data_IF_128905914951
#
_entry.id   IF_128905914951
#
_cell.length_a   1.000
_cell.length_b   1.000
_cell.length_c   1.000
_cell.angle_alpha   90.00
_cell.angle_beta   90.00
_cell.angle_gamma   90.00
#
_symmetry.space_group_name_H-M   'P 1'
#
loop_
_entity.id
_entity.type
_entity.pdbx_description
1 polymer ?
#
# COMPACT_ATOMS: atom_id res chain seq x y z
N UNK A 1 -34.84 44.39 -63.39
CA UNK A 1 -35.26 42.82 -63.11
C UNK A 1 -34.01 42.31 -62.60
N UNK A 2 -33.98 41.34 -61.46
CA UNK A 2 -32.52 40.62 -61.06
C UNK A 2 -31.78 41.39 -60.15
N UNK A 3 -32.12 41.57 -59.13
CA UNK A 3 -31.70 40.42 -57.91
C UNK A 3 -30.32 40.17 -57.46
N UNK A 4 -29.99 41.01 -56.72
CA UNK A 4 -28.80 40.68 -56.19
C UNK A 4 -29.22 40.58 -54.25
N UNK A 5 -28.91 38.95 -54.41
CA UNK A 5 -28.86 38.36 -52.93
C UNK A 5 -28.06 38.72 -51.59
N UNK A 6 -28.51 38.75 -50.36
CA UNK A 6 -28.49 38.96 -49.08
C UNK A 6 -27.03 38.04 -49.04
N UNK A 7 -26.07 38.55 -47.94
CA UNK A 7 -25.03 37.70 -47.98
C UNK A 7 -25.77 38.01 -46.05
N UNK A 8 -26.21 36.64 -45.80
CA UNK A 8 -26.30 36.76 -44.01
C UNK A 8 -25.34 35.93 -43.65
N UNK A 9 -24.51 37.09 -42.73
CA UNK A 9 -22.89 36.61 -41.73
C UNK A 9 -23.57 35.55 -40.89
N UNK A 10 -23.66 34.19 -40.76
CA UNK A 10 -24.14 33.46 -39.99
C UNK A 10 -22.83 32.94 -39.28
N UNK A 11 -23.40 33.70 -37.95
CA UNK A 11 -22.35 33.18 -37.20
C UNK A 11 -22.47 32.07 -36.21
N UNK A 12 -21.56 31.07 -37.12
CA UNK A 12 -21.47 30.05 -36.45
C UNK A 12 -21.08 29.94 -35.11
N UNK A 13 -21.28 30.15 -33.91
CA UNK A 13 -20.71 29.45 -32.66
C UNK A 13 -20.27 28.13 -32.95
N UNK A 14 -18.82 28.11 -32.84
CA UNK A 14 -18.30 26.83 -32.38
C UNK A 14 -18.11 26.61 -30.76
N UNK A 15 -19.97 26.03 -30.53
CA UNK A 15 -19.66 25.22 -29.16
C UNK A 15 -18.45 24.35 -29.25
N UNK A 16 -17.39 24.90 -28.52
CA UNK A 16 -16.67 24.06 -28.16
C UNK A 16 -16.87 23.28 -27.14
N UNK A 17 -17.77 22.21 -26.88
CA UNK A 17 -17.83 21.29 -25.79
C UNK A 17 -16.49 20.68 -25.35
N UNK A 18 -15.98 21.67 -23.98
CA UNK A 18 -14.85 21.76 -23.24
C UNK A 18 -15.59 20.43 -22.83
N UNK A 19 -15.25 19.21 -22.90
CA UNK A 19 -14.73 17.85 -22.29
C UNK A 19 -13.91 18.03 -21.39
N UNK A 20 -14.52 18.54 -20.50
CA UNK A 20 -13.64 18.70 -19.20
C UNK A 20 -13.07 16.81 -19.11
N UNK A 21 -11.46 16.55 -19.95
CA UNK A 21 -11.08 15.84 -19.04
C UNK A 21 -11.29 15.88 -17.39
N UNK A 22 -11.91 14.58 -16.66
CA UNK A 22 -11.59 14.79 -15.32
C UNK A 22 -10.23 14.57 -15.32
N UNK A 23 -9.44 15.63 -14.99
CA UNK A 23 -8.26 15.38 -14.45
C UNK A 23 -8.11 13.78 -14.16
N UNK A 24 -6.48 13.26 -14.09
CA UNK A 24 -6.32 11.72 -13.74
C UNK A 24 -6.18 11.52 -12.33
N UNK A 25 -7.06 10.95 -11.65
CA UNK A 25 -7.30 10.99 -10.28
C UNK A 25 -6.24 10.38 -9.97
N UNK A 26 -5.35 11.21 -8.94
CA UNK A 26 -3.78 10.39 -8.04
C UNK A 26 -4.43 9.08 -7.42
N UNK A 27 -3.67 7.76 -8.24
CA UNK A 27 -4.60 6.82 -7.86
C UNK A 27 -3.35 6.29 -6.57
N UNK A 28 -3.73 5.47 -5.54
CA UNK A 28 -2.83 4.60 -4.22
C UNK A 28 -3.07 3.49 -4.46
N UNK A 29 -2.28 2.90 -3.77
CA UNK A 29 -1.85 1.09 -3.27
C UNK A 29 -2.42 1.01 -2.56
N UNK A 30 -3.78 0.27 -2.64
CA UNK A 30 -4.31 -0.32 -1.22
C UNK A 30 -3.56 -0.84 -0.77
N UNK A 31 -3.98 -0.90 0.74
CA UNK A 31 -3.34 -1.82 2.18
C UNK A 31 -3.35 -3.46 1.34
N UNK A 32 -2.74 -4.13 1.47
CA UNK A 32 -3.06 -5.76 1.74
C UNK A 32 -2.51 -6.45 2.59
N UNK A 33 -3.54 -7.23 3.02
CA UNK A 33 -3.24 -8.64 4.63
C UNK A 33 -3.66 -9.30 4.06
N UNK A 34 -2.63 -10.69 4.79
CA UNK A 34 -3.27 -12.34 4.08
C UNK A 34 -4.26 -12.48 5.12
N UNK A 35 -5.10 -13.20 5.20
CA UNK A 35 -5.97 -13.80 5.97
C UNK A 35 -7.23 -12.88 5.83
N UNK A 36 -7.57 -11.99 5.96
CA UNK A 36 -8.60 -10.80 6.10
C UNK A 36 -10.03 -11.50 4.97
N UNK A 37 -10.82 -11.52 5.98
CA UNK A 37 -12.07 -12.23 5.50
C UNK A 37 -13.34 -10.73 5.56
N UNK A 38 -13.16 -9.81 6.44
CA UNK A 38 -13.62 -8.90 6.47
C UNK A 38 -13.13 -7.37 6.73
N UNK A 39 -13.93 -6.35 6.37
CA UNK A 39 -13.44 -5.33 6.85
C UNK A 39 -12.70 -5.38 8.40
N UNK A 40 -11.66 -4.33 8.33
CA UNK A 40 -11.16 -3.64 9.37
C UNK A 40 -11.93 -2.51 10.37
N UNK A 41 -12.08 -2.80 11.61
CA UNK A 41 -12.91 -1.97 12.63
C UNK A 41 -11.58 -0.52 12.71
N UNK A 42 -12.14 0.72 12.24
CA UNK A 42 -11.34 1.82 12.54
C UNK A 42 -11.73 3.01 13.55
N UNK A 43 -11.22 3.14 14.76
CA UNK A 43 -11.47 3.91 15.79
C UNK A 43 -11.54 5.31 14.94
N UNK A 44 -12.32 6.19 15.90
CA UNK A 44 -12.62 7.70 15.48
C UNK A 44 -11.54 8.10 15.58
N UNK A 45 -10.78 8.26 16.58
CA UNK A 45 -9.03 8.42 16.45
C UNK A 45 -7.95 8.10 15.78
N UNK A 46 -8.18 6.97 15.30
CA UNK A 46 -7.09 6.54 14.37
C UNK A 46 -7.50 6.93 12.96
N UNK A 47 -9.14 6.73 12.81
CA UNK A 47 -9.13 7.42 11.77
C UNK A 47 -8.94 9.39 11.41
N UNK A 48 -9.03 9.61 12.33
CA UNK A 48 -8.44 11.68 12.60
C UNK A 48 -7.30 11.30 12.20
N UNK A 49 -6.26 10.40 12.60
CA UNK A 49 -4.67 10.34 12.66
C UNK A 49 -4.12 9.92 11.36
N UNK A 50 -5.03 8.98 10.44
CA UNK A 50 -4.80 8.57 9.28
C UNK A 50 -5.43 9.92 8.14
N UNK A 51 -6.11 10.79 8.36
CA UNK A 51 -7.01 11.81 7.86
C UNK A 51 -5.49 13.41 8.02
N UNK A 52 -5.26 12.94 9.68
CA UNK A 52 -3.93 14.25 9.40
C UNK A 52 -2.77 14.14 9.14
N UNK A 53 -2.53 12.76 8.80
CA UNK A 53 -1.21 12.32 8.17
C UNK A 53 -1.47 11.89 6.67
N UNK A 54 -1.96 12.66 6.29
CA UNK A 54 -2.17 12.66 4.82
C UNK A 54 -2.62 11.20 4.14
N UNK A 55 -3.08 10.12 4.82
CA UNK A 55 -3.27 9.16 4.44
C UNK A 55 -4.05 9.15 3.27
N UNK A 56 -3.73 7.89 2.63
CA UNK A 56 -4.80 7.50 1.09
C UNK A 56 -5.51 5.88 1.71
N UNK A 57 -6.86 6.06 2.02
CA UNK A 57 -7.42 4.82 2.22
C UNK A 57 -8.63 4.40 1.46
N UNK A 58 -9.76 3.20 1.80
CA UNK A 58 -10.89 2.94 1.55
C UNK A 58 -11.47 2.96 2.88
N UNK A 59 -12.69 3.39 2.80
CA UNK A 59 -13.62 2.90 4.17
C UNK A 59 -14.93 3.12 3.97
N UNK A 60 -15.77 2.70 4.67
CA UNK A 60 -17.58 2.73 4.23
C UNK A 60 -17.99 3.04 6.04
N UNK A 61 -19.04 4.05 6.67
CA UNK A 61 -19.38 4.18 7.37
C UNK A 61 -20.59 3.47 7.45
N UNK A 62 -20.75 2.55 8.55
CA UNK A 62 -21.89 1.69 8.76
C UNK A 62 -22.53 1.88 10.21
N UNK A 63 -23.63 1.53 10.40
CA UNK A 63 -24.19 1.69 11.44
C UNK A 63 -25.11 -0.33 12.12
N UNK A 64 -25.10 -0.05 13.25
CA UNK A 64 -25.84 -1.59 14.14
C UNK A 64 -26.95 -1.83 13.06
N UNK A 65 -27.41 -2.83 13.05
CA UNK A 65 -28.44 -3.28 12.44
C UNK A 65 -29.25 -2.53 11.26
N UNK A 66 -28.25 -1.98 10.49
CA UNK A 66 -28.43 -1.77 9.20
C UNK A 66 -28.34 -2.72 8.03
N UNK A 67 -29.59 -3.22 7.70
CA UNK A 67 -29.96 -4.08 6.62
C UNK A 67 -28.88 -3.94 5.14
N UNK A 68 -28.69 -2.53 4.71
CA UNK A 68 -28.15 -2.32 3.52
C UNK A 68 -26.58 -2.80 4.00
N UNK A 69 -26.30 -2.36 5.07
CA UNK A 69 -24.86 -2.74 5.15
C UNK A 69 -24.25 -4.13 5.19
N UNK A 70 -25.47 -4.90 5.86
CA UNK A 70 -25.05 -5.95 6.04
C UNK A 70 -25.17 -6.95 4.38
N UNK A 71 -26.27 -6.38 3.81
CA UNK A 71 -26.41 -7.07 2.27
C UNK A 71 -25.23 -6.36 1.58
N UNK A 72 -24.49 -4.94 1.47
CA UNK A 72 -23.14 -4.69 1.20
C UNK A 72 -22.13 -5.42 1.48
N UNK A 73 -21.91 -6.05 2.81
CA UNK A 73 -20.80 -6.60 3.12
C UNK A 73 -21.02 -8.30 2.80
N UNK A 74 -22.44 -8.61 2.59
CA UNK A 74 -22.34 -10.35 2.08
C UNK A 74 -22.42 -9.79 0.66
N UNK A 75 -22.93 -9.41 -0.24
CA UNK A 75 -22.96 -9.33 -1.43
C UNK A 75 -21.55 -8.69 -2.41
N UNK A 76 -21.40 -7.77 -2.04
CA UNK A 76 -19.81 -7.30 -2.39
C UNK A 76 -18.53 -7.40 -1.81
N UNK A 77 -17.80 -6.77 -0.45
CA UNK A 77 -17.25 -6.53 0.63
C UNK A 77 -16.59 -7.32 0.81
N UNK A 78 -17.28 -8.31 1.55
CA UNK A 78 -16.64 -9.43 2.38
C UNK A 78 -16.25 -10.77 0.99
N UNK A 79 -16.37 -10.38 0.36
CA UNK A 79 -16.07 -11.83 -1.18
C UNK A 79 -15.11 -10.96 -1.89
N UNK A 80 -15.10 -9.41 -1.86
CA UNK A 80 -13.58 -8.65 -2.63
C UNK A 80 -12.79 -8.60 -1.74
N UNK A 81 -12.48 -8.37 -0.27
CA UNK A 81 -11.74 -8.46 0.44
C UNK A 81 -10.96 -9.17 0.66
N UNK A 82 -11.23 -10.63 0.44
CA UNK A 82 -10.55 -12.17 0.74
C UNK A 82 -10.50 -12.21 -1.38
N UNK A 83 -10.43 -12.16 -1.86
CA UNK A 83 -9.99 -12.29 -3.11
C UNK A 83 -8.85 -11.71 -3.34
N UNK A 84 -9.13 -10.11 -3.08
CA UNK A 84 -8.14 -8.91 -3.11
C UNK A 84 -7.11 -8.89 -2.01
N UNK A 85 -7.30 -9.54 -0.96
CA UNK A 85 -6.82 -9.05 0.31
C UNK A 85 -6.61 -7.86 0.80
N UNK A 86 -7.54 -6.65 0.13
CA UNK A 86 -7.63 -5.33 0.43
C UNK A 86 -7.99 -5.29 1.50
N UNK A 87 -7.61 -4.25 2.53
CA UNK A 87 -7.84 -3.87 3.42
C UNK A 87 -8.85 -2.47 3.18
N UNK A 88 -9.96 -3.04 3.52
CA UNK A 88 -10.95 -1.56 3.80
C UNK A 88 -11.55 -1.47 5.40
N UNK A 89 -11.61 -0.21 5.44
CA UNK A 89 -11.69 -0.07 6.75
C UNK A 89 -13.75 0.17 6.80
N UNK A 90 -14.01 0.18 8.32
CA UNK A 90 -15.16 0.61 8.69
C UNK A 90 -15.09 1.38 10.12
N UNK A 91 -16.21 2.36 9.61
CA UNK A 91 -16.51 3.09 11.11
C UNK A 91 -17.79 3.38 11.23
N UNK A 92 -18.30 3.42 13.10
CA UNK A 92 -19.58 3.04 13.57
C UNK A 92 -20.16 4.45 12.67
N UNK A 93 -21.38 4.63 12.47
CA UNK A 93 -21.63 6.14 12.17
C UNK A 93 -21.97 6.51 13.49
N UNK A 94 -22.08 6.37 14.90
CA UNK A 94 -22.16 7.39 15.88
C UNK A 94 -20.85 7.55 16.31
N UNK A 95 -19.90 7.03 16.54
CA UNK A 95 -18.62 7.39 16.27
C UNK A 95 -17.53 8.50 15.67
N UNK A 96 -18.02 8.25 13.85
CA UNK A 96 -17.78 8.91 13.15
C UNK A 96 -18.53 11.07 13.26
N UNK A 97 -19.48 10.74 14.21
CA UNK A 97 -20.46 11.84 14.03
C UNK A 97 -19.52 13.10 15.19
N UNK A 98 -17.82 12.12 15.78
CA UNK A 98 -17.41 12.77 16.72
C UNK A 98 -16.04 13.29 16.11
N UNK A 99 -15.73 12.86 14.92
CA UNK A 99 -14.57 13.12 13.98
C UNK A 99 -14.65 14.55 13.59
N UNK A 100 -13.08 15.06 13.60
CA UNK A 100 -13.11 16.22 13.45
C UNK A 100 -13.58 16.55 11.74
N UNK A 101 -13.56 15.68 10.72
CA UNK A 101 -13.48 15.68 9.46
C UNK A 101 -15.57 15.06 9.44
N UNK A 102 -15.93 15.74 10.46
CA UNK A 102 -17.77 15.30 10.24
C UNK A 102 -18.45 15.49 8.82
N UNK A 103 -18.18 17.08 9.04
CA UNK A 103 -18.65 17.54 7.83
C UNK A 103 -18.17 17.73 6.45
N UNK A 104 -16.95 17.51 6.56
CA UNK A 104 -16.45 16.82 5.04
C UNK A 104 -16.93 15.65 4.37
N UNK A 105 -17.20 14.79 5.43
CA UNK A 105 -17.82 13.87 5.38
C UNK A 105 -19.33 13.32 4.99
N UNK A 106 -20.21 14.09 5.44
CA UNK A 106 -21.26 14.74 5.09
C UNK A 106 -22.17 13.55 5.70
N UNK A 107 -22.72 12.67 5.98
CA UNK A 107 -22.70 11.29 6.28
C UNK A 107 -24.62 11.41 6.61
N UNK A 108 -25.10 11.44 5.76
CA UNK A 108 -26.70 11.02 5.32
C UNK A 108 -27.48 10.02 5.91
N UNK A 109 -26.31 8.78 5.39
CA UNK A 109 -27.35 7.58 4.51
C UNK A 109 -25.92 6.36 5.32
N UNK A 110 -26.76 5.23 5.75
CA UNK A 110 -25.39 4.08 5.70
C UNK A 110 -25.77 3.02 5.05
N UNK A 111 -25.02 2.11 4.51
CA UNK A 111 -23.76 2.51 4.18
C UNK A 111 -23.54 3.38 3.32
N UNK A 112 -22.69 4.03 3.32
CA UNK A 112 -21.67 4.89 2.47
C UNK A 112 -20.00 4.84 2.58
N UNK A 113 -19.73 4.55 1.57
CA UNK A 113 -18.08 3.66 0.92
C UNK A 113 -17.93 5.06 0.74
N UNK A 114 -15.94 5.91 1.12
CA UNK A 114 -16.11 6.59 0.63
C UNK A 114 -13.77 6.50 -0.03
N UNK A 115 -13.87 7.03 -0.74
CA UNK A 115 -12.00 6.92 -1.02
C UNK A 115 -11.82 8.46 -0.58
N UNK A 116 -10.52 7.85 0.22
CA UNK A 116 -9.44 9.11 0.69
C UNK A 116 -8.27 9.14 0.04
N UNK A 117 -8.04 10.41 -0.34
CA UNK A 117 -6.27 10.13 -1.50
C UNK A 117 -5.74 11.66 -0.65
N UNK A 118 -4.97 11.51 -0.58
CA UNK A 118 -3.82 12.85 0.41
C UNK A 118 -4.91 13.49 1.50
N UNK A 119 -5.35 12.63 2.39
CA UNK A 119 -5.91 13.27 3.60
C UNK A 119 -7.37 13.56 3.28
N UNK A 120 -7.78 13.59 1.88
CA UNK A 120 -8.70 14.17 1.58
C UNK A 120 -10.07 13.37 0.88
N UNK A 121 -11.61 13.89 0.95
CA UNK A 121 -12.39 12.78 0.36
C UNK A 121 -12.34 12.95 -1.27
N UNK A 122 -11.98 12.12 -2.22
CA UNK A 122 -11.73 12.10 -3.54
C UNK A 122 -13.18 11.74 -3.69
N UNK A 123 -13.68 10.67 -3.04
CA UNK A 123 -15.38 10.52 -3.48
C UNK A 123 -15.58 9.61 -2.50
N UNK A 124 -17.57 10.01 -2.64
CA UNK A 124 -18.40 9.24 -1.92
C UNK A 124 -19.46 8.75 -2.72
N UNK A 125 -19.62 7.68 -2.18
CA UNK A 125 -21.05 6.59 -2.93
C UNK A 125 -21.88 5.91 -1.75
N UNK A 126 -23.24 6.39 -1.74
CA UNK A 126 -24.32 5.94 -0.42
C UNK A 126 -25.35 4.88 -1.74
N UNK A 127 -24.99 3.78 -0.70
CA UNK A 127 -25.80 2.77 -1.30
C UNK A 127 -27.04 2.80 -1.96
N UNK A 128 -26.53 2.16 -3.00
CA UNK A 128 -27.51 1.58 -3.92
C UNK A 128 -27.67 -0.05 -4.56
N UNK A 129 -28.91 -0.61 -3.98
CA UNK A 129 -28.77 -2.06 -4.55
C UNK A 129 -29.08 -2.53 -5.99
N UNK A 130 -28.76 -1.14 -6.91
CA UNK A 130 -28.89 -1.34 -8.43
C UNK A 130 -27.23 -0.92 -8.43
N UNK A 131 -26.85 -0.50 -7.72
CA UNK A 131 -25.41 -0.06 -7.89
C UNK A 131 -24.19 -1.28 -8.27
N UNK A 132 -23.86 -2.27 -9.26
CA UNK A 132 -23.06 -3.24 -8.94
C UNK A 132 -22.37 -3.03 -7.65
N UNK A 133 -21.13 -2.03 -7.67
CA UNK A 133 -20.19 -1.93 -6.50
C UNK A 133 -20.81 -1.85 -5.14
N UNK A 134 -22.17 -2.13 -4.85
CA UNK A 134 -22.49 -2.55 -3.36
C UNK A 134 -22.91 -4.34 -3.96
N UNK A 135 -22.85 -4.69 -4.84
CA UNK A 135 -24.28 -6.01 -5.13
C UNK A 135 -23.00 -7.04 -5.91
N UNK A 136 -21.61 -6.49 -5.64
CA UNK A 136 -20.79 -7.83 -6.68
C UNK A 136 -19.73 -7.58 -6.11
N UNK A 137 -18.73 -7.90 -5.94
CA UNK A 137 -17.20 -8.39 -5.76
C UNK A 137 -16.70 -7.50 -6.76
N UNK A 138 -16.69 -7.96 -7.85
CA UNK A 138 -16.12 -7.73 -9.19
C UNK A 138 -16.97 -6.54 -9.49
N UNK A 139 -18.09 -5.48 -9.63
CA UNK A 139 -18.27 -4.51 -9.24
C UNK A 139 -17.51 -3.54 -7.96
N UNK A 140 -17.37 -3.87 -7.09
CA UNK A 140 -16.26 -3.16 -6.18
C UNK A 140 -15.15 -2.72 -6.36
N UNK A 141 -14.72 -3.87 -6.89
CA UNK A 141 -13.12 -3.72 -7.79
C UNK A 141 -13.10 -3.01 -9.00
N UNK A 142 -14.28 -3.02 -9.66
CA UNK A 142 -14.34 -2.19 -11.04
C UNK A 142 -14.28 -0.60 -10.68
N UNK A 143 -15.00 -0.45 -9.68
CA UNK A 143 -14.89 0.95 -9.07
C UNK A 143 -13.74 1.36 -8.25
N UNK A 144 -12.90 0.96 -7.43
CA UNK A 144 -11.82 0.82 -6.59
C UNK A 144 -10.57 0.96 -8.12
N UNK A 145 -10.80 0.36 -8.90
CA UNK A 145 -9.61 0.52 -10.11
C UNK A 145 -9.50 1.88 -10.53
N UNK A 146 -10.58 2.24 -10.35
CA UNK A 146 -10.95 4.25 -10.77
C UNK A 146 -9.93 4.99 -9.77
N UNK A 147 -9.64 4.89 -8.96
CA UNK A 147 -9.33 5.62 -7.32
C UNK A 147 -8.14 4.84 -7.20
N UNK A 148 -7.19 3.72 -7.03
CA UNK A 148 -6.65 2.76 -6.11
C UNK A 148 -6.00 1.54 -7.37
N UNK A 149 -4.34 0.75 -7.19
CA UNK A 149 -3.79 -0.22 -7.58
C UNK A 149 -4.38 -1.61 -6.38
N UNK A 150 -5.03 -2.41 -6.77
CA UNK A 150 -5.05 -3.32 -6.03
C UNK A 150 -3.87 -3.85 -5.00
N UNK A 151 -3.71 -4.76 -4.27
CA UNK A 151 -2.08 -4.59 -3.06
C UNK A 151 -1.39 -5.90 -3.98
N UNK A 152 -0.36 -4.88 -4.06
CA UNK A 152 0.53 -6.15 -4.39
C UNK A 152 1.83 -6.73 -3.28
N UNK A 153 1.75 -5.80 -2.34
CA UNK A 153 2.44 -5.60 -1.24
C UNK A 153 1.49 -6.61 -0.15
N UNK A 154 1.50 -7.91 0.35
CA UNK A 154 0.87 -8.62 1.26
C UNK A 154 1.62 -8.84 2.83
N UNK A 155 0.70 -7.80 3.68
CA UNK A 155 1.05 -7.96 4.99
C UNK A 155 0.78 -9.40 5.71
N UNK A 156 2.15 -10.07 6.56
CA UNK A 156 1.77 -11.66 7.46
C UNK A 156 2.10 -10.91 8.36
N UNK A 157 1.24 -11.79 9.10
CA UNK A 157 1.20 -11.39 10.71
C UNK A 157 2.59 -13.02 11.06
N UNK A 158 3.26 -12.88 12.13
CA UNK A 158 3.94 -13.89 12.37
C UNK A 158 4.07 -15.22 12.49
N UNK A 159 2.35 -15.49 12.42
CA UNK A 159 1.83 -16.69 12.63
C UNK A 159 1.71 -17.20 11.47
N UNK A 160 1.30 -16.61 10.35
CA UNK A 160 1.14 -16.91 8.32
C UNK A 160 2.66 -16.54 7.81
N UNK A 161 3.51 -15.91 8.62
CA UNK A 161 4.89 -16.06 8.17
C UNK A 161 5.27 -17.24 8.55
N UNK A 162 5.83 -17.79 10.26
CA UNK A 162 6.19 -19.47 10.49
C UNK A 162 5.41 -20.66 9.59
N UNK A 163 3.83 -20.45 9.06
CA UNK A 163 3.04 -21.29 8.96
C UNK A 163 4.30 -21.12 7.11
N UNK A 164 3.85 -20.08 6.56
CA UNK A 164 5.16 -20.34 5.20
C UNK A 164 6.01 -20.98 5.25
N UNK A 165 6.83 -20.81 6.21
CA UNK A 165 8.08 -21.33 6.66
C UNK A 165 7.90 -23.12 6.53
N UNK A 166 7.45 -23.09 7.25
CA UNK A 166 7.11 -24.70 8.31
C UNK A 166 6.53 -25.61 6.93
N UNK A 167 5.71 -24.86 6.70
CA UNK A 167 5.06 -25.88 5.17
C UNK A 167 5.93 -25.78 3.73
N UNK A 168 6.70 -25.16 4.13
CA UNK A 168 8.59 -25.45 2.78
C UNK A 168 7.47 -24.80 1.61
N UNK A 169 6.98 -23.51 1.83
CA UNK A 169 6.71 -23.02 0.87
C UNK A 169 7.99 -21.63 0.06
N UNK A 170 7.83 -21.83 -1.21
CA UNK A 170 8.67 -20.56 -1.78
C UNK A 170 7.75 -19.45 -1.98
N UNK A 171 8.39 -18.18 -1.76
CA UNK A 171 7.86 -16.76 -1.49
C UNK A 171 8.81 -15.88 -1.15
N UNK A 172 8.65 -14.44 -1.06
CA UNK A 172 9.65 -13.39 -1.08
C UNK A 172 8.96 -12.53 -0.22
N UNK A 173 9.87 -12.13 1.04
CA UNK A 173 9.27 -11.49 1.84
C UNK A 173 10.14 -10.26 2.08
N UNK A 174 9.49 -8.82 2.34
CA UNK A 174 10.19 -7.45 2.75
C UNK A 174 9.93 -7.47 4.05
N UNK A 175 10.89 -7.47 5.13
CA UNK A 175 10.80 -6.69 6.62
C UNK A 175 11.10 -5.45 6.46
N UNK A 176 10.13 -4.36 6.84
CA UNK A 176 10.40 -3.02 7.17
C UNK A 176 9.74 -2.56 8.15
N UNK A 177 9.89 -1.70 8.62
CA UNK A 177 9.10 -0.23 9.72
C UNK A 177 8.74 0.96 9.06
N UNK A 178 7.49 1.01 9.34
CA UNK A 178 6.93 2.19 9.25
C UNK A 178 7.66 3.49 9.22
N UNK A 179 8.33 3.79 10.35
CA UNK A 179 9.00 4.58 10.92
C UNK A 179 11.16 4.87 10.58
N UNK A 180 10.90 3.45 9.49
CA UNK A 180 12.73 3.74 8.88
C UNK A 180 12.73 4.61 7.73
N UNK A 181 13.48 5.02 7.86
CA UNK A 181 13.85 6.21 6.83
C UNK A 181 14.93 6.21 5.74
N UNK A 182 15.21 4.89 5.87
CA UNK A 182 15.77 4.08 4.49
C UNK A 182 14.51 2.78 3.85
N UNK A 183 13.77 2.80 4.63
CA UNK A 183 12.24 1.95 4.13
C UNK A 183 11.56 2.92 3.43
N UNK A 184 11.50 4.40 3.79
CA UNK A 184 10.43 5.50 2.85
C UNK A 184 11.25 5.33 1.55
N UNK A 185 12.85 5.63 1.91
CA UNK A 185 13.66 6.05 0.56
C UNK A 185 13.47 5.13 -0.09
N UNK A 186 13.53 3.40 0.08
CA UNK A 186 13.31 2.25 -0.95
C UNK A 186 12.41 2.79 -1.74
N UNK A 187 11.08 2.87 -0.77
CA UNK A 187 9.53 2.52 -1.23
C UNK A 187 9.15 3.56 -2.23
N UNK A 188 9.77 4.92 -1.95
CA UNK A 188 9.56 6.32 -2.83
C UNK A 188 10.23 6.05 -3.91
N UNK A 189 11.47 5.33 -4.26
CA UNK A 189 12.80 5.30 -5.07
C UNK A 189 12.23 4.50 -6.48
N UNK A 190 12.02 3.29 -5.51
CA UNK A 190 11.65 1.66 -6.56
C UNK A 190 10.49 1.60 -6.49
N UNK A 191 10.43 1.17 -5.00
CA UNK A 191 9.26 -0.33 -5.02
C UNK A 191 7.43 -0.09 -4.97
N UNK A 192 7.33 1.76 -4.81
CA UNK A 192 6.28 1.61 -5.25
C UNK A 192 5.81 1.81 -6.19
N UNK A 193 6.72 2.27 -7.12
CA UNK A 193 6.71 2.17 -8.42
C UNK A 193 6.45 0.41 -9.33
N UNK A 194 7.28 -0.19 -8.49
CA UNK A 194 7.96 -1.64 -8.99
C UNK A 194 6.19 -2.02 -8.82
N UNK A 195 5.94 -1.96 -7.36
CA UNK A 195 4.75 -2.70 -7.38
C UNK A 195 3.09 -2.61 -7.71
N UNK A 196 3.17 -0.77 -8.41
CA UNK A 196 2.23 -0.55 -9.54
C UNK A 196 2.46 -1.27 -10.93
N UNK A 197 3.83 -1.41 -11.60
CA UNK A 197 3.40 -1.38 -12.99
C UNK A 197 4.20 -2.57 -13.29
N UNK A 198 4.59 -3.74 -12.79
CA UNK A 198 5.44 -4.86 -12.77
C UNK A 198 4.91 -5.77 -11.94
N UNK A 199 4.07 -5.79 -10.97
CA UNK A 199 3.87 -6.72 -9.84
C UNK A 199 2.50 -7.27 -10.29
N UNK A 200 1.78 -6.70 -11.25
CA UNK A 200 0.52 -7.04 -11.75
C UNK A 200 0.12 -8.85 -11.82
N UNK A 201 -1.17 -9.04 -11.05
CA UNK A 201 -1.34 -10.61 -10.51
C UNK A 201 0.12 -11.42 -9.60
N UNK A 202 0.89 -10.61 -9.05
CA UNK A 202 2.15 -11.15 -8.55
C UNK A 202 1.91 -10.48 -6.87
N UNK A 203 2.47 -11.54 -5.98
CA UNK A 203 2.93 -10.81 -4.62
C UNK A 203 4.22 -10.83 -3.94
N UNK A 204 4.36 -10.16 -3.02
CA UNK A 204 5.13 -9.40 -2.80
C UNK A 204 4.92 -9.84 -0.89
N UNK A 205 5.61 -10.61 -0.20
CA UNK A 205 5.05 -10.41 0.71
C UNK A 205 5.05 -9.33 1.93
N UNK A 206 4.91 -8.62 3.09
CA UNK A 206 5.54 -7.79 3.92
C UNK A 206 5.81 -8.25 4.99
N UNK A 207 6.17 -7.47 6.30
CA UNK A 207 6.32 -7.87 7.57
C UNK A 207 6.55 -6.40 8.23
N UNK A 208 5.43 -6.22 9.00
CA UNK A 208 5.76 -4.96 9.71
C UNK A 208 6.28 -5.19 11.37
N UNK A 209 7.68 -4.64 11.15
CA UNK A 209 8.75 -4.87 12.42
C UNK A 209 8.15 -4.23 13.56
N UNK A 210 7.55 -3.15 13.66
CA UNK A 210 7.70 -1.94 14.59
C UNK A 210 7.11 -2.34 16.16
N UNK A 211 6.56 -3.65 16.25
CA UNK A 211 6.18 -4.02 17.72
C UNK A 211 7.30 -4.37 18.13
N UNK A 212 8.41 -5.19 17.51
CA UNK A 212 9.73 -5.54 17.83
C UNK A 212 10.27 -4.87 18.24
N UNK A 213 10.94 -4.11 16.99
CA UNK A 213 11.97 -3.04 17.12
C UNK A 213 11.59 -1.94 17.72
N UNK A 214 10.62 -1.81 18.32
CA UNK A 214 10.67 -0.50 19.02
C UNK A 214 11.15 -1.26 21.08
N UNK A 215 10.74 -2.48 21.36
CA UNK A 215 11.42 -3.13 22.29
C UNK A 215 13.31 -3.13 22.08
N UNK A 216 13.65 -3.00 21.35
CA UNK A 216 14.88 -3.11 21.35
C UNK A 216 16.35 -2.37 22.21
N UNK A 217 16.81 -3.04 22.81
CA UNK A 217 17.02 -2.91 23.72
C UNK A 217 16.71 -2.21 25.63
N UNK A 218 15.54 -3.25 25.57
CA UNK A 218 14.60 -2.82 26.94
C UNK A 218 14.79 -4.29 27.71
N UNK A 219 14.10 -3.52 28.86
CA UNK A 219 13.99 -4.76 29.86
C UNK A 219 13.26 -6.57 28.86
N UNK A 220 12.45 -6.25 27.48
CA UNK A 220 11.93 -6.99 27.43
C UNK A 220 12.03 -7.27 25.97
N UNK A 221 13.19 -6.79 25.67
CA UNK A 221 13.94 -6.92 24.23
C UNK A 221 13.24 -8.39 23.48
N UNK A 222 12.01 -8.37 23.02
CA UNK A 222 11.96 -8.66 21.56
C UNK A 222 12.65 -8.88 20.30
N UNK A 223 13.35 -7.75 19.77
CA UNK A 223 13.62 -7.48 18.58
C UNK A 223 15.34 -8.70 18.42
N UNK A 224 16.09 -9.14 19.39
CA UNK A 224 17.09 -9.97 19.38
C UNK A 224 16.44 -11.22 18.83
N UNK A 225 15.76 -11.43 19.74
CA UNK A 225 14.79 -12.73 19.84
C UNK A 225 14.12 -13.19 18.05
N UNK A 226 13.58 -12.39 17.47
CA UNK A 226 12.72 -11.94 16.34
C UNK A 226 13.77 -12.30 14.95
N UNK A 227 14.71 -11.11 15.18
CA UNK A 227 16.02 -11.27 14.24
C UNK A 227 16.76 -12.36 13.95
N UNK A 228 16.95 -13.08 15.40
CA UNK A 228 17.38 -14.58 15.16
C UNK A 228 16.56 -15.50 14.61
N UNK A 229 15.12 -15.32 15.22
CA UNK A 229 14.32 -16.35 14.22
C UNK A 229 14.29 -16.30 12.61
N UNK A 230 14.52 -15.13 12.27
CA UNK A 230 14.16 -14.61 11.04
C UNK A 230 15.17 -14.98 10.07
N UNK A 231 16.68 -15.07 11.37
CA UNK A 231 17.97 -14.55 10.35
C UNK A 231 18.38 -13.24 9.74
N UNK A 232 17.95 -12.85 10.38
CA UNK A 232 18.02 -11.03 10.27
C UNK A 232 19.45 -10.57 11.03
N UNK A 233 19.98 -11.45 11.72
CA UNK A 233 21.18 -10.97 12.71
C UNK A 233 22.53 -11.63 12.18
N UNK A 234 22.32 -12.54 10.77
CA UNK A 234 23.31 -13.62 10.59
C UNK A 234 24.18 -12.62 9.57
N UNK A 235 25.37 -12.93 9.27
CA UNK A 235 26.70 -12.09 8.55
C UNK A 235 26.46 -12.04 7.57
N UNK A 236 26.45 -11.20 6.76
CA UNK A 236 26.79 -9.52 6.96
C UNK A 236 25.33 -8.66 7.26
N UNK A 237 24.49 -9.35 7.33
CA UNK A 237 23.48 -8.58 8.36
C UNK A 237 23.76 -8.46 9.90
N UNK A 238 24.69 -7.57 10.15
CA UNK A 238 24.90 -7.43 11.46
C UNK A 238 23.27 -6.30 12.11
N UNK A 239 23.30 -6.85 13.20
CA UNK A 239 21.81 -6.25 14.23
C UNK A 239 20.05 -5.79 13.46
N UNK A 240 19.81 -6.75 12.47
CA UNK A 240 18.65 -6.80 12.22
C UNK A 240 18.10 -5.89 10.92
N UNK A 241 18.63 -5.43 9.95
CA UNK A 241 18.81 -4.15 9.61
C UNK A 241 17.58 -4.50 8.31
N UNK A 242 16.75 -3.27 8.72
CA UNK A 242 15.37 -3.23 7.38
C UNK A 242 16.01 -1.67 6.82
N UNK A 243 15.49 -1.34 5.38
CA UNK A 243 14.55 -3.08 4.69
C UNK A 243 15.38 -4.13 4.14
N UNK A 244 14.76 -4.98 4.56
CA UNK A 244 15.54 -6.63 3.80
C UNK A 244 14.40 -7.42 3.36
N UNK A 245 15.15 -7.45 2.08
CA UNK A 245 13.85 -8.64 1.72
C UNK A 245 14.68 -9.93 1.66
N UNK A 246 14.10 -10.86 2.04
CA UNK A 246 14.41 -12.53 1.67
C UNK A 246 13.54 -12.98 1.11
N UNK A 247 14.34 -13.98 0.49
CA UNK A 247 13.82 -14.91 -0.99
C UNK A 247 13.79 -15.99 -0.39
N UNK A 248 12.71 -17.19 -0.23
CA UNK A 248 12.66 -17.97 0.63
C UNK A 248 12.20 -19.32 -0.70
N UNK A 249 12.70 -20.51 -0.93
CA UNK A 249 12.86 -21.78 -1.71
C UNK A 249 12.39 -22.70 -1.01
N UNK A 250 11.36 -23.79 -0.58
CA UNK A 250 11.19 -25.19 0.24
C UNK A 250 11.10 -24.46 1.75
N UNK A 251 10.97 -23.12 2.05
CA UNK A 251 11.42 -23.16 3.19
C UNK A 251 12.27 -22.41 4.05
N UNK A 252 13.45 -22.28 2.95
CA UNK A 252 15.39 -22.53 3.29
C UNK A 252 15.19 -20.43 2.47
N UNK A 253 15.85 -20.01 3.30
CA UNK A 253 16.41 -18.56 2.71
C UNK A 253 17.35 -18.91 1.51
N UNK A 254 17.37 -18.45 0.43
CA UNK A 254 18.56 -19.18 -0.72
C UNK A 254 18.91 -17.19 -1.12
N UNK A 255 18.28 -16.22 -1.10
CA UNK A 255 19.26 -15.23 -0.90
C UNK A 255 18.54 -13.98 -0.47
N UNK A 256 19.52 -13.09 0.19
CA UNK A 256 18.55 -11.65 1.41
C UNK A 256 19.25 -10.68 -0.05
N UNK A 257 18.85 -9.57 0.26
CA UNK A 257 18.78 -8.20 -0.19
C UNK A 257 18.63 -6.92 1.11
N UNK A 258 19.60 -6.36 1.08
CA UNK A 258 19.57 -5.03 2.45
C UNK A 258 19.76 -3.60 1.45
N UNK A 259 18.45 -2.89 1.70
CA UNK A 259 19.04 -1.36 1.33
C UNK A 259 19.75 -0.68 2.58
N UNK A 260 20.39 -0.01 1.80
CA UNK A 260 21.27 1.18 2.93
C UNK A 260 21.94 1.06 4.36
N UNK A 261 23.14 -0.10 4.38
CA UNK A 261 23.06 -0.93 5.31
C UNK A 261 24.54 -0.23 5.75
N UNK A 262 25.01 0.44 5.00
CA UNK A 262 26.57 0.50 4.98
C UNK A 262 26.82 1.38 6.13
N UNK A 263 28.17 1.11 6.80
CA UNK A 263 28.56 2.07 8.11
C UNK A 263 30.09 2.50 6.99
N UNK A 264 29.85 4.82 7.23
CA UNK A 264 30.77 4.93 6.92
C UNK A 264 31.91 5.81 8.02
N UNK A 265 33.11 5.94 7.53
CA UNK A 265 34.08 6.88 8.56
C UNK A 265 33.81 8.17 7.73
N UNK A 266 34.88 8.99 8.92
CA UNK A 266 34.70 10.64 8.66
C UNK A 266 35.12 11.23 7.16
N UNK A 267 35.50 10.51 6.32
CA UNK A 267 35.97 10.63 4.97
C UNK A 267 35.19 10.21 4.11
N UNK A 268 33.71 9.87 4.31
CA UNK A 268 33.01 9.10 4.06
C UNK A 268 33.44 8.04 3.66
N UNK A 269 34.62 7.25 3.26
CA UNK A 269 34.90 5.72 3.39
C UNK A 269 34.17 4.56 3.70
N UNK A 270 33.32 3.75 3.08
CA UNK A 270 32.28 2.35 3.67
C UNK A 270 33.39 1.60 4.16
N UNK A 271 33.00 1.44 5.66
CA UNK A 271 33.91 0.01 6.15
C UNK A 271 33.31 -0.41 6.52
N UNK A 272 32.26 -0.91 6.43
CA UNK A 272 30.87 -2.45 6.54
C UNK A 272 29.78 -1.53 5.47
N UNK A 273 29.29 -2.62 5.05
CA UNK A 273 28.36 -3.01 3.87
C UNK A 273 27.78 -4.61 3.71
N UNK A 274 26.91 -4.94 3.77
CA UNK A 274 26.25 -5.95 2.98
C UNK A 274 26.90 -6.73 1.22
N UNK A 275 27.23 -5.57 0.90
CA UNK A 275 27.46 -5.69 -0.67
C UNK A 275 29.51 -5.70 -0.24
N UNK A 276 30.16 -6.57 0.15
CA UNK A 276 31.19 -6.43 -0.16
C UNK A 276 32.20 -6.22 -0.59
N UNK A 277 31.45 -5.74 -2.13
CA UNK A 277 32.14 -4.35 -3.06
C UNK A 277 32.46 -3.04 -2.70
N UNK A 278 31.32 -2.72 -2.24
CA UNK A 278 31.53 -1.31 -1.70
C UNK A 278 32.55 -1.14 -0.48
N UNK A 279 32.56 -2.17 0.05
CA UNK A 279 34.14 -2.14 1.06
C UNK A 279 34.54 -1.25 0.71
N UNK A 280 35.45 -0.27 1.22
CA UNK A 280 36.67 0.52 0.66
C UNK A 280 36.51 1.93 -0.08
N UNK A 281 35.20 1.57 -0.47
CA UNK A 281 35.14 3.01 -1.90
C UNK A 281 34.39 4.49 -0.99
N UNK A 282 34.69 5.38 -1.49
CA UNK A 282 33.94 6.64 -1.09
C UNK A 282 32.80 6.62 -2.20
N UNK A 283 31.69 7.03 -1.26
CA UNK A 283 30.83 7.40 -2.73
C UNK A 283 30.03 8.31 -1.85
N UNK A 284 29.42 9.11 -2.15
CA UNK A 284 28.49 10.20 -2.04
C UNK A 284 26.62 9.63 -1.67
N UNK A 285 26.04 9.91 -0.93
CA UNK A 285 24.57 9.47 -0.09
C UNK A 285 23.91 8.55 -1.60
N UNK A 286 24.08 9.49 -2.37
CA UNK A 286 22.84 9.52 -3.81
C UNK A 286 23.49 8.34 -4.75
N UNK A 287 25.04 8.18 -4.93
CA UNK A 287 25.72 6.99 -5.51
C UNK A 287 24.89 6.16 -4.74
N UNK A 288 25.35 5.93 -3.46
CA UNK A 288 24.94 4.99 -2.66
C UNK A 288 23.31 4.48 -3.07
N UNK A 289 22.34 5.45 -2.54
CA UNK A 289 21.11 4.96 -2.85
C UNK A 289 20.74 4.48 -4.60
N UNK A 290 21.89 5.13 -5.35
CA UNK A 290 21.64 4.66 -6.72
C UNK A 290 22.11 3.10 -7.23
N UNK A 291 22.92 3.27 -6.23
CA UNK A 291 23.51 1.42 -6.02
C UNK A 291 22.77 0.44 -5.87
N UNK A 292 21.84 0.44 -4.90
CA UNK A 292 20.54 0.22 -4.21
C UNK A 292 19.57 -0.36 -4.81
N UNK A 293 19.17 1.10 -5.60
CA UNK A 293 18.00 1.25 -6.39
C UNK A 293 18.49 -0.21 -7.59
N UNK A 294 19.58 0.16 -8.07
CA UNK A 294 20.11 -0.90 -9.06
C UNK A 294 19.92 -2.10 -8.72
N UNK A 295 20.52 -2.78 -7.18
CA UNK A 295 20.50 -4.06 -6.85
C UNK A 295 18.91 -4.60 -6.60
N UNK A 296 17.92 -3.39 -6.30
CA UNK A 296 16.77 -3.84 -5.89
C UNK A 296 15.99 -4.30 -6.95
N UNK A 297 15.92 -3.74 -8.31
CA UNK A 297 15.89 -4.01 -9.48
C UNK A 297 15.95 -5.23 -10.33
N UNK A 298 17.55 -5.46 -10.32
CA UNK A 298 18.08 -6.58 -10.89
C UNK A 298 17.26 -7.75 -9.89
N UNK A 299 17.33 -7.70 -8.62
CA UNK A 299 16.66 -8.78 -8.12
C UNK A 299 15.13 -8.89 -8.28
N UNK A 300 14.15 -7.91 -7.79
CA UNK A 300 12.73 -7.87 -8.51
C UNK A 300 12.49 -8.30 -9.87
N UNK A 301 13.35 -7.84 -10.92
CA UNK A 301 13.17 -8.22 -12.50
C UNK A 301 13.80 -9.90 -12.10
N UNK A 302 14.49 -10.56 -11.84
CA UNK A 302 14.99 -11.81 -12.04
C UNK A 302 13.83 -12.76 -11.27
N UNK A 303 13.50 -12.11 -9.69
CA UNK A 303 12.22 -12.67 -9.72
C UNK A 303 10.98 -12.66 -10.30
N UNK A 304 10.56 -11.75 -10.73
CA UNK A 304 9.19 -11.14 -11.22
C UNK A 304 8.75 -11.25 -12.49
N UNK A 305 9.61 -10.94 -13.46
CA UNK A 305 9.79 -10.74 -14.98
C UNK A 305 10.02 -11.89 -15.86
N UNK A 306 11.01 -12.69 -15.37
CA UNK A 306 11.51 -13.88 -15.38
C UNK A 306 10.88 -14.96 -15.45
N UNK A 307 9.74 -14.93 -14.67
CA UNK A 307 9.10 -16.15 -13.72
C UNK A 307 7.75 -16.13 -14.98
#
# INVERSE_FOLDING_TARGET
>A
MKKIWMALLSFLLVFTVSSCKKDNVDKFLLEGKEGLETSVELSVEDFDAMMDDDESFAFFVHSSMCNSCRAFKNDALNLFITQTKSVIYQVDAGEIFDSKYEKELDVEYTPTFYVIINGKVEEKEVYDNKNEMFTSAAGLENYLKEYAYLPTLIELSEAQLDAKISNNESFVIYFGWYLCGDCQKMDQRVLNQYLIHQMKGKILYYFETHDYITTANTENDLWVPFTQKYHLDETPLEAGKVPTIQVYENGSIVEDFVYANDTQDENNVITKSFYEDLVGQTMTEEELLSYYDEKLLELLNRLYQNA
#
